data_IF_572537820926
#
_entry.id   IF_572537820926
#
_cell.length_a   1.000
_cell.length_b   1.000
_cell.length_c   1.000
_cell.angle_alpha   90.00
_cell.angle_beta   90.00
_cell.angle_gamma   90.00
#
_symmetry.space_group_name_H-M   'P 1'
#
loop_
_entity.id
_entity.type
_entity.pdbx_description
1 polymer ?
#
# COMPACT_ATOMS: atom_id res chain seq x y z
N UNK A 1 4.49 7.31 -28.51
CA UNK A 1 4.49 6.12 -28.04
C UNK A 1 4.35 6.99 -26.20
N UNK A 2 4.76 7.91 -26.18
CA UNK A 2 5.10 8.89 -24.86
C UNK A 2 3.66 9.28 -24.86
N UNK A 3 2.70 9.70 -25.53
CA UNK A 3 0.86 9.88 -24.57
C UNK A 3 0.26 8.36 -24.72
N UNK A 4 0.98 6.73 -24.48
CA UNK A 4 0.12 5.79 -24.40
C UNK A 4 0.16 5.61 -22.77
N UNK A 5 1.61 6.19 -22.03
CA UNK A 5 1.89 5.76 -20.94
C UNK A 5 1.00 6.94 -19.89
N UNK A 6 0.27 8.17 -20.10
CA UNK A 6 -0.22 9.07 -20.00
C UNK A 6 -1.51 8.92 -19.43
N UNK A 7 -2.40 7.90 -20.51
CA UNK A 7 -3.84 7.76 -20.18
C UNK A 7 -3.75 7.06 -19.32
N UNK A 8 -4.97 7.12 -18.33
CA UNK A 8 -5.91 6.61 -17.61
C UNK A 8 -6.26 4.96 -17.91
N UNK A 9 -6.93 4.15 -16.73
CA UNK A 9 -7.76 3.04 -16.80
C UNK A 9 -8.63 3.15 -17.82
N UNK A 10 -9.94 4.18 -17.65
CA UNK A 10 -10.62 4.46 -18.34
C UNK A 10 -10.69 4.79 -19.99
N UNK A 11 -9.63 5.18 -20.23
CA UNK A 11 -8.76 5.80 -21.31
C UNK A 11 -8.60 4.78 -22.36
N UNK A 12 -7.61 3.86 -21.85
CA UNK A 12 -7.01 2.44 -22.32
C UNK A 12 -8.22 1.54 -22.04
N UNK A 13 -8.87 1.49 -21.49
CA UNK A 13 -10.35 0.51 -21.91
C UNK A 13 -10.78 0.94 -23.17
N UNK A 14 -11.16 2.08 -22.61
CA UNK A 14 -12.08 2.81 -24.37
C UNK A 14 -11.22 2.54 -25.44
N UNK A 15 -9.89 2.85 -25.61
CA UNK A 15 -9.21 2.87 -26.66
C UNK A 15 -9.18 1.38 -27.30
N UNK A 16 -8.77 0.69 -25.80
CA UNK A 16 -8.52 -0.90 -26.60
C UNK A 16 -9.80 -1.78 -27.04
N UNK A 17 -11.42 -1.12 -26.84
CA UNK A 17 -12.26 -2.01 -27.19
C UNK A 17 -12.54 -0.91 -28.43
N UNK A 18 -12.19 0.12 -29.19
CA UNK A 18 -11.97 0.51 -30.47
C UNK A 18 -11.44 0.19 -31.39
N UNK A 19 -10.23 -0.38 -30.71
CA UNK A 19 -9.01 -1.19 -31.11
C UNK A 19 -8.48 -0.05 -31.92
N UNK A 20 -8.07 0.93 -31.17
CA UNK A 20 -6.93 2.22 -31.71
C UNK A 20 -5.37 1.73 -31.37
N UNK A 21 -5.46 0.87 -30.29
CA UNK A 21 -3.70 -0.01 -30.46
C UNK A 21 -4.09 -1.43 -29.02
N UNK A 22 -3.24 -1.99 -29.72
CA UNK A 22 -3.62 -3.32 -29.33
C UNK A 22 -2.86 -3.42 -27.71
N UNK A 23 -3.27 -4.42 -26.84
CA UNK A 23 -2.29 -4.04 -25.52
C UNK A 23 -1.43 -4.73 -25.60
N UNK A 24 -0.66 -5.73 -26.39
CA UNK A 24 0.93 -5.84 -27.00
C UNK A 24 1.66 -4.62 -27.09
N UNK A 25 1.03 -3.30 -27.94
CA UNK A 25 1.26 -2.51 -28.06
C UNK A 25 1.36 -1.34 -26.74
N UNK A 26 0.53 -1.33 -25.81
CA UNK A 26 0.39 -0.88 -24.17
C UNK A 26 1.63 -1.61 -23.90
N UNK A 27 1.29 -2.70 -23.83
CA UNK A 27 2.52 -3.41 -22.55
C UNK A 27 3.77 -3.03 -23.11
N UNK A 28 4.27 -2.86 -24.49
CA UNK A 28 5.62 -2.71 -25.04
C UNK A 28 5.59 -1.61 -24.20
N UNK A 29 4.83 -0.62 -24.46
CA UNK A 29 5.17 0.97 -23.71
C UNK A 29 5.70 1.04 -22.75
N UNK A 30 5.02 0.02 -22.09
CA UNK A 30 5.23 0.32 -20.79
C UNK A 30 6.78 -0.24 -20.12
N UNK A 31 6.91 -1.55 -20.61
CA UNK A 31 8.16 -2.13 -20.61
C UNK A 31 9.31 -1.26 -20.77
N UNK A 32 9.06 -0.01 -21.60
CA UNK A 32 10.27 0.61 -22.16
C UNK A 32 10.51 1.94 -21.35
N UNK A 33 8.96 2.21 -20.58
CA UNK A 33 9.32 3.43 -19.69
C UNK A 33 9.91 2.91 -18.76
N UNK A 34 9.86 1.31 -18.10
CA UNK A 34 10.93 0.67 -17.04
C UNK A 34 11.80 0.44 -17.58
N UNK A 35 12.43 0.39 -18.29
CA UNK A 35 13.53 0.23 -19.45
C UNK A 35 14.48 1.77 -19.00
N UNK A 36 13.69 2.52 -19.56
CA UNK A 36 14.23 4.02 -19.30
C UNK A 36 15.00 4.71 -18.37
N UNK A 37 13.63 4.21 -16.89
CA UNK A 37 13.33 4.89 -15.80
C UNK A 37 13.96 4.29 -14.46
N UNK A 38 13.77 2.91 -14.50
CA UNK A 38 14.04 2.16 -13.28
C UNK A 38 15.33 1.50 -13.13
N UNK A 39 15.98 2.16 -13.64
CA UNK A 39 17.35 2.28 -13.69
C UNK A 39 17.92 3.31 -12.30
N UNK A 40 17.24 4.48 -12.01
CA UNK A 40 17.17 5.80 -11.13
C UNK A 40 16.14 5.63 -9.96
N UNK A 41 14.92 4.92 -10.49
CA UNK A 41 13.70 4.68 -9.53
C UNK A 41 14.68 3.84 -8.51
N UNK A 42 13.96 2.43 -9.08
CA UNK A 42 14.08 1.19 -8.44
C UNK A 42 12.84 1.10 -7.95
N UNK A 43 11.72 1.19 -8.56
CA UNK A 43 10.55 0.75 -8.22
C UNK A 43 10.15 -1.04 -8.64
N UNK A 44 10.65 -1.44 -9.35
CA UNK A 44 10.50 -2.90 -9.56
C UNK A 44 11.73 -3.89 -8.84
N UNK A 45 11.38 -5.17 -8.94
CA UNK A 45 12.58 -5.98 -7.88
C UNK A 45 12.87 -7.30 -8.81
N UNK A 46 11.61 -7.57 -9.99
CA UNK A 46 11.13 -8.39 -10.82
C UNK A 46 10.54 -8.11 -12.22
N UNK A 47 11.17 -7.56 -13.04
CA UNK A 47 10.15 -7.43 -14.59
C UNK A 47 9.90 -8.88 -14.92
N UNK A 48 8.81 -9.24 -15.42
CA UNK A 48 8.39 -10.59 -15.77
C UNK A 48 8.14 -10.10 -17.71
N UNK A 49 8.64 -9.26 -18.58
CA UNK A 49 8.30 -8.64 -19.72
C UNK A 49 8.16 -9.91 -21.02
N UNK A 50 8.65 -11.12 -20.95
CA UNK A 50 8.24 -12.06 -21.98
C UNK A 50 6.47 -12.42 -21.26
N UNK A 51 6.10 -13.08 -20.21
CA UNK A 51 5.34 -13.12 -19.54
C UNK A 51 3.72 -11.94 -19.77
N UNK A 52 4.45 -11.00 -19.35
CA UNK A 52 3.37 -9.75 -19.98
C UNK A 52 3.01 -9.59 -21.34
N UNK A 53 3.79 -9.88 -22.15
CA UNK A 53 3.82 -10.15 -24.07
C UNK A 53 2.69 -11.40 -24.01
N UNK A 54 3.17 -12.19 -23.05
CA UNK A 54 1.70 -13.83 -24.03
C UNK A 54 0.83 -13.33 -23.41
N UNK A 55 0.51 -12.68 -22.05
CA UNK A 55 -0.70 -12.18 -21.24
C UNK A 55 -1.49 -10.82 -22.49
N UNK A 56 -0.45 -10.11 -22.80
CA UNK A 56 -1.12 -9.22 -23.82
C UNK A 56 -1.84 -9.71 -25.31
N UNK A 57 -0.52 -10.75 -25.73
CA UNK A 57 -1.38 -11.54 -26.61
C UNK A 57 -2.27 -12.11 -26.80
N UNK A 58 -2.92 -13.19 -25.45
CA UNK A 58 -3.54 -13.70 -25.56
C UNK A 58 -5.12 -13.23 -24.98
N UNK A 59 -4.96 -11.86 -25.09
CA UNK A 59 -5.94 -10.64 -25.04
C UNK A 59 -6.48 -10.33 -26.02
N UNK A 60 -5.39 -10.21 -27.10
CA UNK A 60 -5.48 -9.41 -28.32
C UNK A 60 -6.33 -10.46 -29.16
N UNK A 61 -5.67 -11.89 -29.36
CA UNK A 61 -6.66 -12.75 -29.95
C UNK A 61 -7.67 -13.14 -29.23
N UNK A 62 -8.15 -13.55 -28.42
CA UNK A 62 -9.28 -13.56 -27.77
C UNK A 62 -10.36 -12.68 -27.41
N UNK A 63 -9.96 -11.07 -28.06
CA UNK A 63 -10.74 -10.21 -28.22
C UNK A 63 -11.73 -10.78 -29.03
N UNK A 64 -13.80 -11.00 -28.37
CA UNK A 64 -14.68 -10.75 -29.20
C UNK A 64 -15.03 -9.33 -29.08
N UNK A 65 -16.12 -9.06 -30.18
CA UNK A 65 -16.57 -7.74 -30.20
C UNK A 65 -18.50 -7.72 -28.95
N UNK A 66 -18.65 -8.89 -28.74
CA UNK A 66 -19.37 -9.02 -28.23
C UNK A 66 -19.39 -9.75 -26.92
N UNK A 67 -18.63 -9.66 -26.03
CA UNK A 67 -18.29 -9.82 -24.07
C UNK A 67 -18.21 -8.71 -24.03
N UNK A 68 -18.90 -8.63 -22.69
CA UNK A 68 -18.62 -7.92 -22.01
C UNK A 68 -17.05 -7.90 -20.75
N UNK A 69 -16.44 -6.85 -21.32
CA UNK A 69 -14.84 -7.19 -21.23
C UNK A 69 -14.34 -6.21 -20.08
N UNK A 70 -14.43 -6.90 -19.01
CA UNK A 70 -12.99 -5.90 -17.72
C UNK A 70 -12.52 -5.02 -18.09
N UNK A 71 -12.97 -3.45 -17.26
CA UNK A 71 -11.97 -2.15 -17.36
C UNK A 71 -10.29 -2.40 -17.51
N UNK A 72 -10.20 -3.63 -16.78
CA UNK A 72 -8.53 -3.75 -16.74
C UNK A 72 -8.20 -4.62 -17.57
N UNK A 73 -8.98 -5.48 -18.24
CA UNK A 73 -8.60 -6.56 -19.42
C UNK A 73 -7.66 -5.81 -20.64
N UNK A 74 -6.35 -6.41 -20.40
CA UNK A 74 -5.14 -6.18 -21.80
C UNK A 74 -4.28 -4.99 -20.89
N UNK A 75 -4.97 -4.49 -20.07
CA UNK A 75 -4.03 -3.16 -18.67
C UNK A 75 -2.42 -3.49 -18.13
N UNK A 76 -1.61 -3.05 -18.12
CA UNK A 76 -0.45 -3.17 -17.70
C UNK A 76 -0.10 -2.50 -16.05
N UNK A 77 -0.11 -3.45 -14.86
CA UNK A 77 -0.05 -3.22 -14.04
C UNK A 77 0.96 -3.74 -13.10
N UNK A 78 1.06 -3.37 -12.01
CA UNK A 78 2.53 -4.10 -11.50
C UNK A 78 2.14 -4.68 -9.67
N UNK A 79 2.37 -5.60 -9.00
CA UNK A 79 2.15 -6.19 -7.98
C UNK A 79 3.00 -5.80 -6.92
N UNK A 80 3.35 -5.63 -5.82
CA UNK A 80 3.47 -5.30 -4.60
C UNK A 80 4.19 -6.79 -4.37
N UNK A 81 5.78 -6.52 -4.20
CA UNK A 81 6.12 -8.24 -3.98
C UNK A 81 6.10 -8.89 -2.83
N UNK A 82 5.26 -8.49 -1.86
CA UNK A 82 4.56 -9.40 -0.99
C UNK A 82 3.29 -10.14 -1.50
N UNK A 83 2.81 -10.00 -2.70
CA UNK A 83 1.61 -11.07 -2.94
C UNK A 83 2.20 -11.79 -3.97
N UNK A 84 1.90 -12.97 -3.06
CA UNK A 84 2.53 -14.32 -4.01
C UNK A 84 2.14 -14.52 -5.21
N UNK A 85 2.33 -14.53 -6.31
CA UNK A 85 1.88 -14.60 -7.73
C UNK A 85 3.11 -15.91 -8.54
N UNK A 86 2.03 -16.99 -8.69
CA UNK A 86 2.40 -18.55 -9.11
C UNK A 86 3.52 -18.18 -10.09
N UNK A 87 4.78 -18.92 -9.65
CA UNK A 87 5.88 -19.24 -10.72
C UNK A 87 6.40 -17.76 -10.93
N UNK A 88 6.39 -16.78 -10.28
CA UNK A 88 7.37 -15.42 -10.07
C UNK A 88 7.83 -15.15 -8.70
N UNK A 89 9.04 -14.79 -8.59
CA UNK A 89 9.81 -14.69 -7.50
C UNK A 89 8.85 -13.46 -6.86
N UNK A 90 8.76 -14.17 -5.38
CA UNK A 90 8.01 -12.96 -4.15
C UNK A 90 8.83 -12.92 -2.98
N UNK A 91 9.37 -11.74 -2.93
CA UNK A 91 10.59 -11.79 -1.84
C UNK A 91 10.31 -10.72 -0.59
N UNK A 92 9.22 -9.90 -0.74
CA UNK A 92 9.20 -9.59 0.43
C UNK A 92 10.08 -8.26 0.52
N UNK A 93 11.34 -8.06 -0.37
CA UNK A 93 12.18 -7.07 -0.12
C UNK A 93 13.24 -7.80 0.02
N UNK A 94 13.39 -9.09 0.68
CA UNK A 94 14.23 -9.40 2.19
C UNK A 94 14.93 -10.63 1.34
N UNK A 95 16.22 -10.60 1.76
CA UNK A 95 16.87 -12.02 1.54
C UNK A 95 16.47 -12.98 2.02
N UNK A 96 15.58 -13.01 3.17
CA UNK A 96 15.02 -14.65 4.00
C UNK A 96 14.15 -15.49 2.49
N UNK A 97 13.62 -14.44 1.73
CA UNK A 97 12.64 -15.00 0.70
C UNK A 97 13.31 -14.70 -1.15
N UNK A 98 14.39 -14.43 -0.71
CA UNK A 98 15.20 -13.91 -1.65
C UNK A 98 15.52 -15.30 -3.04
N UNK A 99 14.70 -16.01 -2.90
CA UNK A 99 15.11 -17.13 -3.93
C UNK A 99 13.66 -17.78 -3.70
N UNK A 100 12.29 -17.68 -3.31
CA UNK A 100 10.89 -17.95 -3.48
C UNK A 100 10.09 -17.50 -4.62
N UNK A 101 9.73 -18.66 -5.18
CA UNK A 101 9.13 -19.07 -6.31
C UNK A 101 7.50 -19.28 -5.80
N UNK A 102 6.10 -18.67 -5.27
CA UNK A 102 5.31 -19.57 -4.92
C UNK A 102 4.78 -19.96 -6.14
N UNK A 103 4.00 -21.16 -5.68
CA UNK A 103 3.24 -22.38 -6.17
C UNK A 103 1.89 -22.22 -6.58
N UNK A 104 1.29 -20.83 -6.07
CA UNK A 104 -0.39 -20.34 -6.06
C UNK A 104 0.04 -18.96 -6.17
N UNK A 105 -1.12 -18.32 -6.31
CA UNK A 105 -1.29 -16.83 -6.93
C UNK A 105 -2.12 -16.34 -5.33
N UNK A 106 -1.90 -15.14 -4.88
CA UNK A 106 -3.19 -14.33 -4.02
C UNK A 106 -4.08 -14.02 -4.87
N UNK A 107 -5.25 -14.04 -3.65
CA UNK A 107 -6.62 -14.09 -3.93
C UNK A 107 -7.03 -12.60 -5.41
N UNK A 108 -6.27 -11.69 -5.16
CA UNK A 108 -6.45 -10.78 -5.37
C UNK A 108 -5.36 -10.59 -6.84
N UNK A 109 -4.05 -11.86 -7.10
CA UNK A 109 -3.44 -11.64 -8.05
C UNK A 109 -4.56 -12.85 -9.34
N UNK A 110 -4.65 -13.49 -8.68
CA UNK A 110 -6.44 -14.82 -9.46
C UNK A 110 -7.20 -13.70 -9.92
N UNK A 111 -7.74 -12.81 -8.96
CA UNK A 111 -8.89 -11.91 -9.56
C UNK A 111 -8.60 -10.78 -10.78
N UNK A 112 -6.93 -10.45 -10.52
CA UNK A 112 -6.91 -9.69 -11.79
C UNK A 112 -6.27 -10.19 -12.95
N UNK A 113 -5.79 -11.66 -12.87
CA UNK A 113 -5.66 -12.57 -14.07
C UNK A 113 -6.56 -13.05 -14.75
N UNK A 114 -7.72 -13.01 -13.74
CA UNK A 114 -9.23 -13.65 -14.62
C UNK A 114 -9.61 -12.21 -14.67
N UNK A 115 -9.60 -11.27 -14.55
CA UNK A 115 -9.74 -9.95 -15.22
C UNK A 115 -9.49 -9.42 -16.58
N UNK A 116 -7.79 -10.38 -17.05
CA UNK A 116 -7.29 -9.84 -18.38
C UNK A 116 -6.32 -9.05 -17.94
N UNK A 117 -6.20 -8.21 -16.57
CA UNK A 117 -5.07 -7.55 -16.75
C UNK A 117 -3.74 -8.43 -16.53
N UNK A 118 -3.01 -7.41 -17.55
CA UNK A 118 -1.46 -7.31 -17.95
C UNK A 118 -0.75 -7.76 -16.71
N UNK A 119 0.21 -8.18 -15.83
CA UNK A 119 1.04 -8.05 -14.93
C UNK A 119 2.52 -7.54 -15.09
N UNK A 120 2.90 -7.14 -14.84
CA UNK A 120 4.02 -6.44 -15.98
C UNK A 120 5.43 -6.67 -14.69
N UNK A 121 5.44 -6.81 -13.32
CA UNK A 121 6.16 -7.44 -12.43
C UNK A 121 6.19 -7.21 -11.12
N UNK A 122 6.94 -7.88 -9.95
CA UNK A 122 6.97 -7.06 -8.72
C UNK A 122 7.74 -5.86 -8.31
N UNK A 123 7.10 -5.18 -7.46
CA UNK A 123 7.10 -3.75 -7.22
C UNK A 123 8.26 -3.87 -6.01
N UNK A 124 9.10 -3.06 -5.24
CA UNK A 124 10.02 -2.86 -4.91
C UNK A 124 9.10 -2.61 -3.65
N UNK A 125 9.84 -2.44 -2.41
CA UNK A 125 8.95 -2.13 -0.89
C UNK A 125 10.19 -2.25 0.18
N UNK A 126 9.75 -1.60 1.30
CA UNK A 126 10.26 -2.06 2.37
C UNK A 126 10.21 -3.26 2.86
N UNK A 127 11.24 -4.15 3.58
CA UNK A 127 11.38 -5.04 4.43
C UNK A 127 10.08 -6.16 5.14
N UNK A 128 9.50 -6.76 4.26
CA UNK A 128 8.54 -7.51 5.17
C UNK A 128 7.23 -6.69 5.27
N UNK A 129 7.07 -5.80 4.89
CA UNK A 129 6.19 -4.55 4.56
C UNK A 129 6.82 -3.26 6.01
N UNK A 130 7.83 -3.76 6.62
CA UNK A 130 7.87 -2.89 7.82
C UNK A 130 8.96 -1.73 7.37
N UNK A 131 8.46 -0.68 7.43
CA UNK A 131 9.07 1.05 6.88
C UNK A 131 8.02 1.46 6.29
N UNK A 132 8.77 3.15 6.29
CA UNK A 132 7.80 3.96 5.74
C UNK A 132 8.26 4.70 4.40
N UNK A 133 9.75 4.24 3.69
CA UNK A 133 10.74 4.99 2.97
C UNK A 133 10.99 4.13 1.97
N UNK A 134 10.59 3.07 1.88
CA UNK A 134 11.46 1.81 0.91
C UNK A 134 12.79 1.90 0.70
N UNK A 135 13.59 2.64 1.76
CA UNK A 135 15.09 2.53 1.95
C UNK A 135 15.52 1.27 2.56
N UNK A 136 14.50 0.31 3.36
CA UNK A 136 14.84 -0.89 3.78
C UNK A 136 14.88 -2.35 3.29
N UNK A 137 14.91 -2.04 1.72
CA UNK A 137 15.18 -2.84 0.92
C UNK A 137 16.74 -3.37 1.14
N UNK A 138 16.29 -4.97 0.72
CA UNK A 138 17.61 -5.54 0.66
C UNK A 138 18.43 -5.74 -0.74
N UNK A 139 17.65 -5.24 -1.88
CA UNK A 139 17.78 -5.55 -3.23
C UNK A 139 18.54 -4.22 -3.24
N UNK A 140 17.53 -2.79 -3.72
CA UNK A 140 18.00 -1.67 -3.87
C UNK A 140 16.94 -0.72 -3.08
N UNK A 141 17.79 0.41 -2.95
CA UNK A 141 16.67 1.66 -2.52
C UNK A 141 15.84 2.31 -3.16
N UNK A 142 14.34 2.76 -3.16
CA UNK A 142 13.15 3.27 -4.33
C UNK A 142 13.58 4.75 -4.11
N UNK A 143 13.65 5.19 -5.03
CA UNK A 143 13.36 6.98 -4.92
C UNK A 143 11.78 7.20 -5.59
N UNK A 144 12.11 8.57 -5.26
CA UNK A 144 10.66 9.23 -5.46
C UNK A 144 10.98 9.87 -7.51
N UNK A 145 9.75 9.70 -7.78
CA UNK A 145 9.80 10.34 -9.36
C UNK A 145 9.92 11.31 -9.55
N UNK A 146 9.52 12.08 -8.99
CA UNK A 146 9.21 13.78 -9.00
C UNK A 146 10.68 14.52 -8.35
N UNK A 147 11.63 13.86 -7.25
CA UNK A 147 12.53 14.03 -6.85
C UNK A 147 13.49 12.78 -6.82
N UNK A 148 14.27 12.42 -6.97
CA UNK A 148 15.25 11.19 -6.99
C UNK A 148 16.28 11.20 -5.96
N UNK A 149 16.32 12.79 -4.75
CA UNK A 149 17.27 12.67 -3.91
C UNK A 149 16.29 12.08 -2.39
N UNK A 150 14.98 12.40 -2.70
CA UNK A 150 13.84 11.59 -1.60
C UNK A 150 13.36 10.49 -1.51
N UNK A 151 12.61 10.06 -0.51
CA UNK A 151 12.24 8.32 -0.34
C UNK A 151 10.76 8.63 -1.20
N UNK A 152 9.86 7.54 -1.64
CA UNK A 152 8.95 7.04 -2.37
C UNK A 152 7.70 7.25 -1.35
N UNK A 153 8.00 7.11 0.06
CA UNK A 153 7.50 6.53 1.35
C UNK A 153 7.33 4.87 0.70
N UNK A 154 6.23 4.47 2.23
CA UNK A 154 6.26 3.51 2.02
C UNK A 154 5.76 2.79 3.52
N UNK A 155 5.31 1.20 3.25
CA UNK A 155 6.24 0.37 2.64
C UNK A 155 5.55 -0.25 0.98
N UNK A 156 5.30 0.52 0.17
CA UNK A 156 4.57 0.07 -0.77
C UNK A 156 5.29 1.24 -1.94
N UNK A 157 6.30 1.34 -1.39
CA UNK A 157 7.12 3.13 -2.55
C UNK A 157 7.07 2.66 -3.83
N UNK A 158 7.49 1.03 -4.01
CA UNK A 158 7.78 0.92 -6.06
C UNK A 158 6.42 0.90 -6.40
N UNK A 159 5.11 0.53 -5.96
CA UNK A 159 3.73 0.50 -6.07
C UNK A 159 3.79 2.03 -6.15
N UNK A 160 3.82 3.43 -5.53
CA UNK A 160 3.41 4.12 -5.95
C UNK A 160 4.45 5.01 -6.80
N UNK A 161 5.75 4.76 -6.87
CA UNK A 161 7.00 5.43 -7.62
C UNK A 161 6.00 4.85 -9.38
N UNK A 162 6.26 3.75 -9.16
CA UNK A 162 5.97 2.71 -10.50
C UNK A 162 4.80 3.95 -11.54
N UNK A 163 3.58 3.92 -10.32
CA UNK A 163 1.79 5.11 -10.52
C UNK A 163 3.35 6.46 -11.45
N UNK A 164 3.47 6.95 -10.79
CA UNK A 164 3.98 8.12 -10.78
C UNK A 164 5.06 8.42 -11.71
N UNK A 165 6.13 7.44 -12.04
CA UNK A 165 6.57 7.32 -13.09
C UNK A 165 6.20 6.99 -14.24
N UNK A 166 5.26 6.60 -14.51
CA UNK A 166 4.19 5.96 -15.47
C UNK A 166 4.84 4.75 -16.01
N UNK A 167 5.41 3.87 -15.17
CA UNK A 167 5.93 2.27 -15.37
C UNK A 167 4.95 1.41 -15.37
N UNK A 168 3.53 1.51 -14.74
CA UNK A 168 2.42 0.65 -14.37
C UNK A 168 1.07 1.70 -14.99
N UNK A 169 -0.15 1.40 -15.48
CA UNK A 169 -1.16 2.35 -15.67
C UNK A 169 -1.70 2.58 -13.76
N UNK A 170 -1.68 1.19 -12.71
CA UNK A 170 -1.80 1.48 -11.73
C UNK A 170 -1.64 0.04 -10.88
N UNK A 171 -1.44 0.14 -9.71
CA UNK A 171 -0.49 -1.32 -8.80
C UNK A 171 -1.04 -1.67 -7.54
N UNK A 172 -1.34 -2.73 -7.18
CA UNK A 172 -1.73 -3.31 -5.77
C UNK A 172 -0.57 -2.92 -4.87
N UNK A 173 -0.95 -2.31 -3.59
CA UNK A 173 -0.15 -2.06 -2.41
C UNK A 173 -0.43 -2.83 -1.23
N UNK A 174 0.18 -3.06 -0.22
CA UNK A 174 -0.35 -3.05 1.17
C UNK A 174 -0.35 -1.99 1.98
N UNK A 175 -1.20 -2.24 2.75
CA UNK A 175 -1.57 -1.19 4.08
C UNK A 175 -1.51 -1.48 5.58
N UNK A 176 -0.59 -1.54 6.06
CA UNK A 176 -0.85 -2.03 7.82
C UNK A 176 -0.74 -0.81 8.78
N UNK A 177 -0.24 -0.24 8.34
CA UNK A 177 -0.24 1.27 8.93
C UNK A 177 -0.10 2.58 8.27
N UNK A 178 -0.28 2.53 6.57
CA UNK A 178 -0.23 3.93 6.13
C UNK A 178 0.40 3.81 4.73
N UNK A 179 0.68 2.18 5.01
CA UNK A 179 1.84 1.42 3.36
C UNK A 179 1.63 1.59 2.34
N UNK A 180 0.02 1.97 2.11
CA UNK A 180 -0.22 2.30 0.87
C UNK A 180 -0.24 4.03 0.48
N UNK A 181 -1.55 4.51 1.64
CA UNK A 181 -1.67 5.94 1.92
C UNK A 181 -0.52 6.85 1.75
N UNK A 182 0.45 6.66 2.49
CA UNK A 182 1.81 7.80 2.92
C UNK A 182 2.49 7.55 1.36
N UNK A 183 3.18 6.60 0.77
CA UNK A 183 3.88 6.63 -0.43
C UNK A 183 2.84 7.04 -1.69
N UNK A 184 1.80 6.73 -1.73
CA UNK A 184 0.58 7.41 -2.96
C UNK A 184 0.85 9.12 -2.30
N UNK A 185 0.56 9.66 -1.21
CA UNK A 185 0.86 10.99 -0.62
C UNK A 185 2.21 11.26 -1.60
N UNK A 186 3.23 11.18 -1.28
CA UNK A 186 4.56 11.49 -1.27
C UNK A 186 5.26 11.88 -2.87
N UNK A 187 4.19 10.86 -3.67
CA UNK A 187 4.56 10.04 -5.11
C UNK A 187 3.50 11.03 -5.63
N UNK A 188 2.59 12.00 -5.48
CA UNK A 188 1.44 12.67 -5.64
C UNK A 188 0.06 11.95 -6.54
N UNK A 189 -0.50 10.44 -6.15
CA UNK A 189 -0.81 9.43 -6.71
C UNK A 189 -1.88 9.34 -5.58
N UNK A 190 -3.10 8.36 -6.63
CA UNK A 190 -4.66 7.83 -5.56
C UNK A 190 -4.20 6.67 -4.61
N UNK A 191 -4.32 6.47 -3.50
CA UNK A 191 -4.01 5.13 -2.71
C UNK A 191 -5.38 5.00 -1.92
N UNK A 192 -6.13 3.85 -2.00
CA UNK A 192 -7.01 3.12 -0.99
C UNK A 192 -6.72 2.04 -0.15
N UNK A 193 -6.89 2.72 0.84
CA UNK A 193 -6.61 1.04 2.27
C UNK A 193 -8.28 1.17 2.26
N UNK A 194 -8.77 -0.09 1.43
CA UNK A 194 -10.02 -0.60 1.78
C UNK A 194 -10.54 -0.85 3.20
N UNK A 195 -11.64 -1.16 3.86
CA UNK A 195 -11.92 -1.78 5.03
C UNK A 195 -11.67 -3.22 5.23
N UNK A 196 -11.18 -3.33 6.72
CA UNK A 196 -10.54 -4.42 6.80
C UNK A 196 -11.44 -5.68 6.56
N UNK A 197 -10.74 -6.49 5.91
CA UNK A 197 -11.49 -7.66 5.41
C UNK A 197 -12.12 -7.85 3.97
N UNK A 198 -12.41 -6.46 3.37
CA UNK A 198 -13.17 -6.27 2.02
C UNK A 198 -12.48 -6.94 1.17
N UNK A 199 -11.26 -7.40 1.14
CA UNK A 199 -9.95 -7.52 0.08
C UNK A 199 -9.72 -8.98 0.86
N UNK A 200 -9.23 -9.82 0.35
CA UNK A 200 -8.72 -11.32 0.95
C UNK A 200 -7.34 -11.07 0.88
N UNK A 201 -6.83 -11.43 1.77
CA UNK A 201 -5.25 -11.68 2.33
C UNK A 201 -5.09 -13.09 2.05
N UNK A 202 -5.45 -13.79 1.94
CA UNK A 202 -5.01 -14.60 0.65
C UNK A 202 -3.69 -14.88 0.08
N UNK A 203 -2.80 -15.32 0.26
CA UNK A 203 -1.12 -15.35 -0.48
C UNK A 203 -0.44 -13.63 0.05
N UNK A 204 -1.32 -12.87 0.64
CA UNK A 204 -0.16 -12.10 1.17
C UNK A 204 0.24 -12.45 1.84
N UNK A 205 2.00 -12.32 2.19
CA UNK A 205 3.00 -12.73 3.37
C UNK A 205 2.69 -11.03 4.26
N UNK A 206 2.57 -12.09 5.33
CA UNK A 206 1.67 -11.22 6.54
C UNK A 206 3.06 -10.69 7.00
N UNK A 207 2.75 -9.22 7.53
CA UNK A 207 3.11 -8.70 8.70
C UNK A 207 2.33 -8.45 9.97
N UNK A 208 1.66 -7.86 9.87
CA UNK A 208 0.56 -8.01 10.99
C UNK A 208 -1.23 -8.12 10.70
N UNK A 209 -1.69 -9.32 10.85
CA UNK A 209 -2.15 -10.33 10.38
C UNK A 209 -3.75 -9.70 10.97
N UNK A 210 -3.92 -8.81 11.89
CA UNK A 210 -5.19 -8.36 12.47
C UNK A 210 -4.95 -7.30 11.87
N UNK A 211 -4.48 -6.05 10.59
CA UNK A 211 -3.75 -4.92 10.35
C UNK A 211 -3.89 -4.84 8.88
N UNK A 212 -3.55 -5.91 8.14
CA UNK A 212 -2.99 -5.49 7.21
C UNK A 212 -4.21 -5.65 5.73
N UNK A 213 -3.60 -5.17 5.02
CA UNK A 213 -5.24 -4.71 3.83
C UNK A 213 -4.33 -4.84 2.55
N UNK A 214 -4.25 -5.74 2.09
CA UNK A 214 -3.97 -4.93 -0.05
C UNK A 214 -5.52 -3.51 -0.04
N UNK A 215 -4.56 -2.95 -1.08
CA UNK A 215 -5.54 -1.92 -2.09
C UNK A 215 -4.70 -1.39 -2.94
N UNK A 216 -5.74 -0.90 -4.01
CA UNK A 216 -5.24 0.00 -5.51
C UNK A 216 -4.13 1.47 -4.95
N UNK A 217 -3.29 1.69 -6.09
CA UNK A 217 -2.76 2.77 -6.40
C UNK A 217 -2.68 3.54 -7.90
N UNK A 218 -3.13 4.51 -7.81
CA UNK A 218 -3.60 4.91 -9.25
C UNK A 218 -3.55 6.01 -9.41
N UNK A 219 -3.59 6.80 -10.91
CA UNK A 219 -3.58 8.23 -10.99
C UNK A 219 -4.67 9.01 -11.09
N UNK A 220 -5.67 8.46 -11.00
CA UNK A 220 -7.04 8.58 -10.55
C UNK A 220 -8.39 8.10 -9.43
N UNK A 221 -8.71 9.04 -9.25
CA UNK A 221 -10.06 8.34 -8.14
C UNK A 221 -10.90 7.20 -8.83
N UNK A 222 -11.29 7.73 -10.14
CA UNK A 222 -12.01 7.02 -11.02
C UNK A 222 -11.65 5.16 -10.89
N UNK A 223 -10.34 5.38 -11.70
CA UNK A 223 -8.95 4.10 -11.84
C UNK A 223 -9.06 3.46 -10.78
N UNK A 224 -8.92 4.49 -9.60
CA UNK A 224 -8.88 3.55 -8.30
C UNK A 224 -10.54 2.22 -7.81
N UNK A 225 -11.25 2.98 -8.10
CA UNK A 225 -12.35 2.17 -7.96
C UNK A 225 -12.80 1.41 -8.96
N UNK A 226 -12.28 1.33 -9.92
CA UNK A 226 -12.24 0.10 -11.13
C UNK A 226 -11.66 -0.66 -10.87
N UNK A 227 -10.23 -0.40 -9.99
CA UNK A 227 -9.32 -1.23 -9.76
C UNK A 227 -9.97 -2.40 -8.41
N UNK A 228 -10.60 -1.60 -7.44
CA UNK A 228 -11.16 -1.71 -6.33
C UNK A 228 -12.55 -2.50 -6.60
N UNK A 229 -13.17 -2.37 -7.26
CA UNK A 229 -14.44 -3.25 -7.87
C UNK A 229 -13.74 -4.82 -8.45
N UNK A 230 -12.68 -4.50 -8.86
CA UNK A 230 -12.14 -5.99 -9.76
C UNK A 230 -11.81 -6.87 -8.32
N UNK A 231 -11.16 -6.26 -7.69
CA UNK A 231 -10.27 -7.07 -6.38
C UNK A 231 -11.22 -7.29 -5.00
N UNK A 232 -12.36 -6.51 -4.87
CA UNK A 232 -13.34 -6.56 -3.32
C UNK A 232 -14.11 -8.43 -3.47
N UNK A 233 -14.18 -8.95 -2.30
CA UNK A 233 -15.40 -9.54 -2.28
C UNK A 233 -14.61 -10.79 -1.26
N UNK A 234 -15.52 -11.80 -0.97
CA UNK A 234 -15.26 -13.01 -0.19
C UNK A 234 -14.61 -14.03 -0.66
N UNK A 235 -13.73 -13.89 -0.06
CA UNK A 235 -12.57 -15.65 -0.09
C UNK A 235 -12.66 -17.15 0.98
N UNK A 236 -13.23 -17.63 0.75
CA UNK A 236 -13.59 -18.71 2.18
C UNK A 236 -11.83 -19.22 2.29
N UNK A 237 -10.87 -19.31 1.70
CA UNK A 237 -9.37 -19.23 2.35
C UNK A 237 -9.19 -18.05 3.25
N UNK A 238 -9.51 -16.90 3.15
CA UNK A 238 -9.34 -15.63 4.00
C UNK A 238 -10.03 -16.16 5.32
N UNK A 239 -10.11 -16.39 6.35
CA UNK A 239 -10.85 -16.34 7.41
C UNK A 239 -11.21 -14.60 7.85
N UNK A 240 -10.69 -13.98 7.69
CA UNK A 240 -10.99 -12.48 7.67
C UNK A 240 -11.73 -11.83 6.75
N UNK A 241 -12.11 -12.55 5.97
CA UNK A 241 -12.88 -12.06 4.71
C UNK A 241 -14.11 -11.89 4.80
N UNK A 242 -14.76 -11.01 4.88
CA UNK A 242 -15.84 -10.27 4.73
C UNK A 242 -17.12 -10.84 4.18
N UNK A 243 -18.58 -11.82 4.54
CA UNK A 243 -19.51 -12.09 3.44
C UNK A 243 -20.20 -10.80 3.36
N UNK A 244 -20.14 -9.97 2.17
CA UNK A 244 -20.66 -8.38 2.10
C UNK A 244 -20.86 -8.31 0.53
N UNK A 245 -21.95 -8.12 -0.40
CA UNK A 245 -22.27 -7.76 -1.66
C UNK A 245 -21.83 -6.30 -1.46
N UNK A 246 -20.31 -5.68 -2.52
CA UNK A 246 -20.37 -4.61 -2.55
C UNK A 246 -21.16 -4.05 -4.31
N UNK A 247 -21.82 -2.70 -3.68
CA UNK A 247 -21.71 -2.44 -5.13
C UNK A 247 -20.88 -1.77 -5.72
N UNK A 248 -21.14 -1.20 -7.35
CA UNK A 248 -20.17 -0.27 -7.94
C UNK A 248 -19.30 0.77 -6.96
N UNK A 249 -18.35 0.69 -7.28
CA UNK A 249 -17.73 1.59 -6.61
C UNK A 249 -17.51 2.76 -7.60
N UNK A 250 -17.82 2.85 -8.67
CA UNK A 250 -18.32 4.38 -9.36
C UNK A 250 -19.31 4.65 -9.85
N UNK A 251 -20.48 4.07 -9.16
CA UNK A 251 -21.67 4.77 -9.33
C UNK A 251 -22.22 6.26 -8.98
N UNK A 252 -21.40 6.62 -7.64
CA UNK A 252 -21.66 7.96 -7.48
C UNK A 252 -20.61 9.01 -7.20
N UNK A 253 -19.24 8.66 -8.04
CA UNK A 253 -18.49 9.06 -8.33
C UNK A 253 -18.62 10.88 -8.82
N UNK A 254 -19.82 11.11 -9.79
CA UNK A 254 -19.99 12.26 -10.28
C UNK A 254 -21.34 12.90 -9.34
N UNK A 255 -21.91 12.90 -8.42
CA UNK A 255 -22.79 13.40 -7.35
C UNK A 255 -22.53 14.54 -6.81
N UNK A 256 -20.79 14.26 -6.62
CA UNK A 256 -20.38 15.40 -5.75
C UNK A 256 -20.51 15.52 -4.03
N UNK A 257 -20.39 16.68 -3.67
CA UNK A 257 -20.61 16.54 -2.26
C UNK A 257 -21.15 17.59 -1.71
N UNK A 258 -22.53 18.03 -2.15
CA UNK A 258 -23.19 18.91 -1.75
C UNK A 258 -24.40 18.32 -0.91
N UNK A 259 -24.19 18.98 0.50
CA UNK A 259 -25.22 18.60 1.63
C UNK A 259 -24.65 17.25 2.25
N UNK A 260 -23.02 17.20 2.23
CA UNK A 260 -22.56 16.00 2.75
C UNK A 260 -21.71 16.73 4.08
N UNK A 261 -21.82 16.09 4.90
CA UNK A 261 -21.18 16.36 6.27
C UNK A 261 -19.56 16.20 6.03
N UNK A 262 -19.09 16.84 6.38
CA UNK A 262 -17.29 16.38 6.65
C UNK A 262 -16.91 16.83 8.17
N UNK A 263 -16.24 15.93 8.82
CA UNK A 263 -15.63 15.75 10.15
C UNK A 263 -14.30 16.41 10.15
N UNK A 264 -14.02 17.21 10.94
CA UNK A 264 -12.71 18.01 10.75
C UNK A 264 -11.82 17.54 12.26
N UNK A 265 -11.39 17.00 12.44
CA UNK A 265 -10.96 16.58 13.91
C UNK A 265 -9.61 17.65 14.08
N UNK A 266 -9.59 17.67 15.42
CA UNK A 266 -8.56 19.36 15.37
C UNK A 266 -7.14 18.34 16.14
N UNK A 267 -7.10 17.26 16.81
CA UNK A 267 -6.35 16.25 17.06
C UNK A 267 -5.52 16.13 15.75
N UNK A 268 -5.79 16.12 14.82
CA UNK A 268 -5.11 15.65 13.35
C UNK A 268 -3.87 17.43 12.87
N UNK A 269 -4.60 18.24 13.35
CA UNK A 269 -4.10 19.75 13.10
C UNK A 269 -3.20 20.19 14.25
N UNK A 270 -2.72 19.29 15.49
CA UNK A 270 -2.18 20.02 16.32
C UNK A 270 -0.78 19.93 15.86
N UNK A 271 0.49 19.94 17.44
CA UNK A 271 1.53 19.76 16.85
C UNK A 271 2.60 18.96 16.45
N UNK A 272 3.81 19.33 15.97
CA UNK A 272 4.33 18.10 14.86
C UNK A 272 4.01 18.08 13.44
N UNK A 273 2.97 18.84 12.99
CA UNK A 273 2.57 18.80 11.33
C UNK A 273 3.37 20.00 10.82
N UNK A 274 3.71 20.05 9.73
CA UNK A 274 4.23 21.22 8.79
C UNK A 274 3.41 22.19 8.06
N UNK A 275 4.43 23.22 8.44
CA UNK A 275 3.13 24.76 7.85
C UNK A 275 2.42 24.15 6.84
N UNK A 276 3.36 24.15 5.67
CA UNK A 276 2.48 23.50 4.08
C UNK A 276 1.97 22.58 4.28
N UNK A 277 2.01 21.45 4.67
CA UNK A 277 1.00 20.47 5.06
C UNK A 277 -0.66 20.75 5.72
N UNK A 278 -0.20 21.46 6.97
CA UNK A 278 -1.06 22.28 7.14
C UNK A 278 -2.36 22.85 6.44
N UNK A 279 -1.66 24.40 5.71
CA UNK A 279 -2.12 24.89 4.85
C UNK A 279 -3.12 24.15 3.40
N UNK A 280 -2.34 23.51 2.68
CA UNK A 280 -2.65 22.53 1.69
C UNK A 280 -3.54 22.09 1.93
N UNK A 281 -3.91 20.93 3.23
CA UNK A 281 -5.24 20.10 3.47
C UNK A 281 -6.13 20.91 3.90
N UNK A 282 -6.28 22.43 5.01
CA UNK A 282 -6.72 23.35 5.25
C UNK A 282 -7.66 24.13 4.19
N UNK A 283 -6.74 24.04 3.11
CA UNK A 283 -7.51 24.69 1.81
C UNK A 283 -8.07 23.46 0.86
N UNK A 284 -7.98 22.69 1.20
CA UNK A 284 -8.38 21.73 0.66
C UNK A 284 -10.07 21.29 1.33
N UNK A 285 -10.26 21.95 2.86
CA UNK A 285 -11.37 21.69 3.36
C UNK A 285 -12.70 22.93 3.15
N UNK A 286 -11.73 24.05 2.82
CA UNK A 286 -11.92 25.14 2.25
C UNK A 286 -13.04 24.96 0.37
N UNK A 287 -12.40 24.26 -0.25
CA UNK A 287 -12.56 24.06 -1.38
C UNK A 287 -14.19 22.91 -1.27
N UNK A 288 -13.88 22.11 -0.32
CA UNK A 288 -15.12 21.10 -0.46
C UNK A 288 -16.43 22.27 0.21
N UNK A 289 -16.34 23.04 0.95
CA UNK A 289 -17.44 23.69 1.58
C UNK A 289 -17.67 24.60 0.64
N UNK A 290 -16.75 25.28 -0.34
CA UNK A 290 -17.39 26.46 -1.89
C UNK A 290 -18.40 25.09 -2.78
N UNK A 291 -17.85 23.79 -2.51
CA UNK A 291 -18.71 22.65 -3.19
C UNK A 291 -19.77 22.58 -2.99
N UNK A 292 -20.39 22.88 -1.39
CA UNK A 292 -21.29 22.74 -0.52
C UNK A 292 -22.24 21.52 0.30
N UNK A 293 -20.63 20.92 0.57
CA UNK A 293 -20.69 20.77 1.64
C UNK A 293 -20.34 21.49 3.54
N UNK A 294 -20.56 20.37 4.17
CA UNK A 294 -21.00 21.53 5.53
C UNK A 294 -19.91 20.73 6.31
N UNK A 295 -18.52 21.57 7.16
CA UNK A 295 -17.64 20.89 7.86
C UNK A 295 -18.45 20.80 9.47
N UNK A 296 -17.85 19.98 10.14
CA UNK A 296 -18.48 19.66 11.37
C UNK A 296 -17.06 19.10 12.06
N UNK A 297 -16.68 19.55 13.17
CA UNK A 297 -15.85 19.83 13.91
C UNK A 297 -16.21 18.39 15.08
N UNK A 298 -15.45 17.58 15.12
CA UNK A 298 -15.30 16.51 16.23
C UNK A 298 -13.95 16.11 16.84
N UNK A 299 -14.04 15.77 17.85
CA UNK A 299 -13.16 15.18 18.34
C UNK A 299 -12.97 13.97 19.01
N UNK A 300 -11.78 13.30 18.64
CA UNK A 300 -11.21 12.01 18.88
C UNK A 300 -10.56 11.82 20.18
N UNK A 301 -10.05 11.79 21.56
CA UNK A 301 -9.18 12.09 22.26
C UNK A 301 -8.09 11.03 22.73
N UNK A 302 -8.73 9.74 21.83
CA UNK A 302 -8.23 8.21 21.71
C UNK A 302 -6.97 8.67 20.69
N UNK A 303 -6.83 9.12 19.70
CA UNK A 303 -5.81 9.05 18.64
C UNK A 303 -4.47 9.44 19.09
N UNK A 304 -4.13 10.08 19.99
CA UNK A 304 -2.84 10.06 20.01
C UNK A 304 -2.02 9.06 21.08
N UNK A 305 -2.97 8.09 21.07
CA UNK A 305 -2.37 6.54 21.48
C UNK A 305 -2.05 5.91 20.64
N UNK A 306 -3.09 5.78 19.54
CA UNK A 306 -3.25 4.99 18.15
C UNK A 306 -1.41 4.41 17.91
N UNK A 307 -0.50 5.13 17.42
CA UNK A 307 0.63 5.03 17.44
C UNK A 307 1.34 4.43 17.82
N UNK A 308 1.33 4.38 19.35
CA UNK A 308 1.62 3.62 20.47
C UNK A 308 1.08 2.04 20.15
N UNK A 309 -0.01 1.97 20.28
CA UNK A 309 -0.71 0.93 20.37
C UNK A 309 -0.41 -0.09 18.77
N UNK A 310 -0.29 0.58 18.09
CA UNK A 310 0.28 0.25 16.87
C UNK A 310 1.21 -0.48 16.53
N UNK A 311 2.15 0.28 17.34
CA UNK A 311 3.77 -0.52 17.16
C UNK A 311 3.60 -1.34 18.22
N UNK A 312 3.14 -1.82 19.55
CA UNK A 312 3.02 -2.85 19.84
C UNK A 312 2.19 -3.94 19.32
N UNK A 313 1.34 -3.88 19.04
CA UNK A 313 0.52 -4.80 18.00
C UNK A 313 0.94 -5.47 16.97
N UNK A 314 1.46 -4.57 15.82
CA UNK A 314 2.20 -4.83 14.86
C UNK A 314 3.68 -5.56 15.01
N UNK A 315 4.33 -4.82 16.21
CA UNK A 315 4.93 -5.75 16.17
C UNK A 315 5.50 -7.47 17.35
N UNK A 316 4.20 -7.21 17.84
CA UNK A 316 3.74 -8.39 18.47
C UNK A 316 3.05 -9.65 17.15
N UNK A 317 2.80 -9.59 16.86
CA UNK A 317 2.06 -10.25 15.49
C UNK A 317 2.83 -10.60 14.55
N UNK A 318 3.83 -9.38 14.07
CA UNK A 318 5.19 -9.63 13.37
C UNK A 318 6.21 -10.90 13.72
N UNK A 319 6.60 -10.78 15.08
CA UNK A 319 7.59 -11.39 16.00
C UNK A 319 6.38 -13.00 15.82
N UNK A 320 5.38 -13.30 15.57
CA UNK A 320 4.45 -14.51 15.41
C UNK A 320 4.69 -15.01 14.67
N UNK A 321 4.40 -14.19 13.34
CA UNK A 321 3.84 -14.43 11.68
C UNK A 321 5.51 -14.61 11.15
N UNK A 322 6.59 -13.86 11.31
CA UNK A 322 7.94 -14.06 10.77
C UNK A 322 8.72 -15.40 11.56
N UNK A 323 8.14 -15.91 12.59
CA UNK A 323 8.55 -17.07 13.53
C UNK A 323 8.98 -18.39 12.89
N UNK A 324 8.34 -18.56 11.09
CA UNK A 324 8.15 -19.56 10.37
C UNK A 324 9.58 -19.54 9.31
N UNK A 325 10.23 -18.35 9.36
CA UNK A 325 11.35 -17.90 8.74
C UNK A 325 12.50 -18.16 9.41
N UNK A 326 12.81 -19.75 9.53
CA UNK A 326 14.19 -20.09 10.20
C UNK A 326 14.96 -20.72 9.75
N UNK A 327 15.15 -20.81 8.05
CA UNK A 327 16.25 -21.58 7.34
C UNK A 327 16.46 -22.97 7.55
N UNK A 328 15.18 -23.63 7.74
CA UNK A 328 15.46 -25.07 8.10
C UNK A 328 13.87 -25.72 6.84
N UNK A 329 12.45 -24.93 8.10
CA UNK A 329 11.32 -25.16 6.94
C UNK A 329 11.35 -24.03 5.79
N UNK A 330 11.84 -22.77 6.12
CA UNK A 330 11.45 -21.83 5.28
C UNK A 330 12.56 -20.83 5.29
N UNK A 331 12.76 -20.15 4.01
CA UNK A 331 13.45 -18.75 3.32
C UNK A 331 15.08 -19.39 3.54
N UNK A 332 15.95 -18.66 3.69
CA UNK A 332 17.44 -18.01 3.45
C UNK A 332 17.79 -18.84 4.75
N UNK A 333 18.80 -19.71 4.30
CA UNK A 333 19.66 -20.62 5.01
C UNK A 333 21.33 -20.30 5.19
N UNK A 334 21.83 -20.12 6.28
CA UNK A 334 22.85 -20.12 6.16
C UNK A 334 24.05 -21.25 5.95
N UNK A 335 25.13 -20.82 5.19
CA UNK A 335 26.36 -22.09 4.81
C UNK A 335 27.04 -22.36 5.82
N UNK A 336 27.45 -22.03 6.56
CA UNK A 336 28.48 -22.57 7.59
C UNK A 336 27.69 -22.01 9.27
N UNK A 337 27.16 -23.38 9.83
CA UNK A 337 27.22 -23.75 11.63
C UNK A 337 27.58 -24.88 11.64
N UNK A 338 27.45 -24.78 13.11
CA UNK A 338 28.54 -25.64 13.81
C UNK A 338 27.59 -26.90 14.53
N UNK A 339 25.94 -26.23 14.47
CA UNK A 339 25.10 -26.86 14.96
C UNK A 339 24.06 -26.16 15.15
N UNK A 340 22.58 -26.84 15.27
CA UNK A 340 21.10 -26.54 15.11
C UNK A 340 20.76 -24.99 15.69
N UNK A 341 21.35 -24.45 16.55
CA UNK A 341 20.64 -23.48 17.61
C UNK A 341 21.67 -22.04 16.58
N UNK A 342 23.15 -22.25 16.42
CA UNK A 342 23.69 -21.66 15.51
C UNK A 342 22.96 -21.53 13.68
N UNK A 343 22.68 -22.72 13.83
CA UNK A 343 22.07 -22.58 12.33
C UNK A 343 20.68 -21.55 12.18
N UNK A 344 19.99 -21.78 12.84
CA UNK A 344 18.57 -20.64 13.21
C UNK A 344 18.91 -18.86 13.78
N UNK A 345 19.88 -19.41 13.86
CA UNK A 345 20.62 -17.48 14.77
C UNK A 345 21.39 -17.22 13.64
N UNK A 346 22.00 -17.57 12.60
CA UNK A 346 22.99 -17.34 11.76
C UNK A 346 22.11 -17.10 10.92
N UNK A 347 20.96 -17.91 10.05
CA UNK A 347 20.15 -17.76 8.80
C UNK A 347 19.15 -16.33 9.34
N UNK A 348 18.83 -16.41 10.51
CA UNK A 348 17.75 -15.09 10.88
C UNK A 348 18.26 -13.91 11.00
N UNK A 349 19.63 -13.72 11.44
CA UNK A 349 20.71 -12.82 11.41
C UNK A 349 20.87 -12.38 10.50
N UNK A 350 21.34 -13.24 9.27
CA UNK A 350 21.39 -13.14 7.71
C UNK A 350 20.60 -12.39 7.44
N UNK A 351 19.33 -13.56 7.04
CA UNK A 351 18.43 -13.06 6.26
C UNK A 351 17.42 -12.02 6.42
N UNK A 352 17.40 -11.62 8.32
CA UNK A 352 16.57 -10.30 8.40
C UNK A 352 17.62 -9.20 8.09
N UNK A 353 16.64 -7.98 7.75
CA UNK A 353 17.75 -6.60 7.73
C UNK A 353 16.97 -5.99 9.15
N UNK A 354 17.88 -5.05 9.30
CA UNK A 354 18.02 -4.51 11.34
C UNK A 354 16.99 -3.95 11.29
N UNK A 355 15.31 -2.98 10.24
CA UNK A 355 14.24 -2.99 10.98
C UNK A 355 13.47 -4.08 11.28
N UNK A 356 13.52 -5.33 10.43
CA UNK A 356 12.84 -6.19 10.78
C UNK A 356 12.74 -6.98 12.12
N UNK A 357 13.94 -7.16 12.14
CA UNK A 357 14.94 -7.90 13.63
C UNK A 357 14.46 -6.80 14.84
N UNK A 358 14.47 -5.36 14.88
CA UNK A 358 14.13 -4.87 15.47
C UNK A 358 12.03 -4.96 16.06
N UNK A 359 11.51 -5.36 15.40
CA UNK A 359 10.10 -5.11 15.47
C UNK A 359 9.89 -6.88 15.87
N UNK A 360 10.64 -7.69 15.67
CA UNK A 360 10.69 -8.90 16.01
C UNK A 360 11.11 -8.87 17.66
N UNK A 361 12.48 -8.53 17.82
CA UNK A 361 12.70 -8.26 19.59
C UNK A 361 11.45 -7.46 20.24
N UNK A 362 10.86 -6.25 19.38
CA UNK A 362 10.09 -5.57 20.58
C UNK A 362 8.59 -6.20 20.32
N UNK A 363 8.59 -7.29 19.66
CA UNK A 363 6.93 -7.98 20.05
C UNK A 363 7.80 -9.22 20.66
N UNK A 364 8.11 -9.93 20.54
CA UNK A 364 8.92 -11.13 21.31
C UNK A 364 9.19 -10.15 22.89
N UNK A 365 9.41 -9.12 23.24
CA UNK A 365 9.27 -9.03 24.74
C UNK A 365 7.80 -8.18 25.20
N UNK A 366 7.31 -7.58 24.15
CA UNK A 366 5.76 -7.60 24.52
C UNK A 366 4.91 -8.56 24.77
N UNK A 367 4.91 -9.71 24.09
CA UNK A 367 4.64 -10.93 24.29
C UNK A 367 5.05 -11.89 25.53
N UNK A 368 6.21 -11.52 25.95
CA UNK A 368 6.63 -11.91 27.40
C UNK A 368 5.76 -12.38 28.26
N UNK A 369 6.52 -13.28 29.08
CA UNK A 369 5.23 -13.48 30.36
C UNK A 369 5.52 -12.19 31.36
N UNK A 370 4.67 -11.65 32.22
CA UNK A 370 4.74 -10.12 32.67
C UNK A 370 4.81 -8.87 32.04
N UNK A 371 4.72 -8.91 30.75
CA UNK A 371 4.89 -8.16 29.93
C UNK A 371 3.37 -8.08 29.15
N UNK A 372 2.60 -9.04 28.70
CA UNK A 372 2.12 -9.47 28.00
C UNK A 372 0.42 -8.44 28.24
N UNK A 373 0.22 -8.39 29.72
CA UNK A 373 -0.74 -7.55 30.16
C UNK A 373 -0.88 -6.13 30.01
N UNK A 374 1.01 -5.31 30.60
CA UNK A 374 0.82 -4.27 30.59
C UNK A 374 1.18 -3.66 29.11
N UNK A 375 1.26 -4.63 28.20
CA UNK A 375 1.64 -3.68 26.80
C UNK A 375 0.64 -4.05 25.58
N UNK A 376 0.69 -5.50 25.56
CA UNK A 376 0.15 -6.00 24.14
C UNK A 376 -1.49 -5.79 24.30
N UNK A 377 -2.03 -6.51 25.71
CA UNK A 377 -3.48 -6.46 26.39
C UNK A 377 -3.96 -5.09 26.50
N UNK A 378 -3.25 -3.89 26.88
CA UNK A 378 -3.71 -2.56 27.10
C UNK A 378 -3.53 -2.31 25.76
N UNK A 379 -2.57 -2.21 24.91
CA UNK A 379 -2.55 -2.07 23.04
C UNK A 379 -4.21 -2.30 22.43
N UNK A 380 -4.74 -3.46 22.55
CA UNK A 380 -5.69 -3.88 22.41
C UNK A 380 -7.04 -2.91 23.00
N UNK A 381 -6.85 -2.78 24.26
CA UNK A 381 -8.11 -1.54 24.97
C UNK A 381 -7.72 -0.91 23.98
N UNK A 382 -6.72 -0.07 23.95
CA UNK A 382 -6.14 1.41 23.03
C UNK A 382 -7.39 1.33 21.48
N UNK A 383 -6.94 0.20 21.34
CA UNK A 383 -7.28 0.02 19.56
C UNK A 383 -9.00 -0.05 19.48
N UNK A 384 -9.74 -0.58 20.74
CA UNK A 384 -10.75 -0.43 20.98
C UNK A 384 -11.65 0.79 21.04
N UNK A 385 -10.66 1.98 21.90
CA UNK A 385 -10.83 3.43 21.99
C UNK A 385 -10.60 3.89 21.11
N UNK A 386 -9.76 3.72 20.33
CA UNK A 386 -9.60 4.84 18.77
C UNK A 386 -11.03 4.15 18.02
N UNK A 387 -11.11 3.49 17.84
CA UNK A 387 -12.67 2.56 17.17
C UNK A 387 -13.41 2.88 17.21
N UNK A 388 -14.27 3.39 18.95
CA UNK A 388 -14.99 3.89 19.40
C UNK A 388 -14.88 5.67 19.27
N UNK A 389 -13.78 6.35 18.94
CA UNK A 389 -13.64 7.89 18.81
C UNK A 389 -14.26 7.71 17.12
N UNK A 390 -14.15 7.27 16.20
CA UNK A 390 -14.36 7.01 14.58
C UNK A 390 -16.11 6.72 14.71
N UNK A 391 -16.45 5.39 15.44
CA UNK A 391 -17.58 5.27 15.55
C UNK A 391 -18.60 6.63 15.86
N UNK A 392 -18.27 7.52 16.87
CA UNK A 392 -18.88 8.83 17.41
C UNK A 392 -19.08 10.00 16.44
N UNK A 393 -17.82 9.80 15.45
CA UNK A 393 -17.44 10.94 14.59
C UNK A 393 -18.20 10.70 13.44
N UNK A 394 -17.96 9.54 12.76
CA UNK A 394 -19.49 9.20 11.76
C UNK A 394 -20.38 9.02 12.14
N UNK A 395 -21.07 8.88 13.67
CA UNK A 395 -22.62 9.55 13.82
C UNK A 395 -22.91 11.03 13.66
N UNK A 396 -21.98 12.02 13.48
CA UNK A 396 -21.78 13.21 13.08
C UNK A 396 -21.62 13.69 11.71
N UNK A 397 -20.46 12.97 10.63
CA UNK A 397 -20.40 13.42 9.65
C UNK A 397 -20.05 12.17 8.90
N UNK A 398 -20.38 12.18 7.27
CA UNK A 398 -20.34 11.05 6.22
C UNK A 398 -19.06 10.73 5.72
N UNK A 399 -17.76 11.43 5.94
CA UNK A 399 -16.64 11.02 6.19
C UNK A 399 -15.58 12.01 6.92
N UNK A 400 -14.26 11.56 7.15
CA UNK A 400 -13.32 12.96 8.15
C UNK A 400 -12.44 13.11 6.85
N UNK A 401 -11.49 14.12 7.21
CA UNK A 401 -10.39 14.46 6.59
C UNK A 401 -9.64 15.04 7.35
N UNK A 402 -8.41 13.94 7.17
CA UNK A 402 -7.11 14.21 7.86
C UNK A 402 -5.85 14.85 6.86
N UNK A 403 -4.58 15.18 7.38
CA UNK A 403 -3.50 14.80 6.28
C UNK A 403 -3.30 13.47 6.53
N UNK A 404 -2.16 13.00 5.54
CA UNK A 404 -1.84 12.05 5.67
C UNK A 404 -0.31 11.23 6.15
N UNK A 405 -0.04 12.09 6.08
CA UNK A 405 1.82 12.17 6.63
C UNK A 405 1.88 13.78 7.20
N UNK A 406 3.02 14.15 8.24
CA UNK A 406 3.32 15.58 9.16
C UNK A 406 3.72 16.52 8.07
N UNK A 407 4.86 15.76 7.07
CA UNK A 407 5.19 16.47 6.06
C UNK A 407 5.47 15.68 4.86
N UNK A 408 6.30 16.62 3.90
CA UNK A 408 5.99 16.09 2.42
C UNK A 408 7.03 15.25 2.60
N UNK A 409 7.67 14.10 1.33
CA UNK A 409 8.33 13.37 1.15
C UNK A 409 9.84 14.57 1.52
N UNK A 410 10.78 13.52 2.29
CA UNK A 410 11.92 14.28 2.46
C UNK A 410 13.03 13.21 1.81
N UNK A 411 14.28 13.98 2.42
CA UNK A 411 15.68 12.98 1.05
C UNK A 411 15.97 11.83 2.12
N UNK A 412 16.65 11.28 1.08
CA UNK A 412 17.15 9.72 1.49
C UNK A 412 17.91 9.97 2.59
N UNK A 413 18.01 8.58 3.36
CA UNK A 413 18.93 9.22 4.43
C UNK A 413 18.69 9.58 5.67
N UNK A 414 17.67 10.51 5.62
CA UNK A 414 17.34 11.51 6.42
C UNK A 414 17.24 11.41 7.71
N UNK A 415 16.02 10.58 7.92
CA UNK A 415 15.76 9.13 8.97
C UNK A 415 16.24 7.91 9.02
N UNK A 416 17.23 7.35 8.79
CA UNK A 416 17.85 6.38 8.99
C UNK A 416 18.33 6.31 10.48
N UNK A 417 18.99 7.11 10.92
CA UNK A 417 19.24 7.11 12.34
C UNK A 417 18.74 7.32 13.40
N UNK A 418 17.41 7.61 13.42
CA UNK A 418 16.19 7.72 14.23
C UNK A 418 14.48 7.16 13.90
N UNK A 419 14.55 5.98 14.61
CA UNK A 419 13.42 5.10 14.38
C UNK A 419 12.72 6.32 14.53
N UNK A 420 12.52 6.75 15.68
CA UNK A 420 11.28 7.79 16.55
C UNK A 420 11.00 8.69 15.51
N UNK A 421 11.51 9.33 15.02
CA UNK A 421 11.25 10.24 13.39
C UNK A 421 10.71 9.55 12.74
N UNK A 422 11.88 8.31 12.36
CA UNK A 422 10.26 7.42 11.21
C UNK A 422 8.76 7.20 11.68
N UNK A 423 9.04 6.56 12.85
CA UNK A 423 7.42 6.54 13.28
C UNK A 423 6.54 7.65 13.16
N UNK A 424 6.62 8.66 13.85
CA UNK A 424 6.13 9.80 13.98
C UNK A 424 5.75 10.19 12.36
N UNK A 425 6.21 9.75 11.39
CA UNK A 425 5.59 9.63 9.98
C UNK A 425 4.37 9.04 10.15
N UNK A 426 4.02 7.99 10.94
CA UNK A 426 2.73 7.64 10.80
C UNK A 426 1.56 8.04 11.30
N UNK A 427 1.67 9.24 12.00
CA UNK A 427 0.91 9.25 13.18
C UNK A 427 -0.32 9.41 12.34
N UNK A 428 -0.66 10.09 11.25
CA UNK A 428 -2.23 10.57 10.50
C UNK A 428 -2.49 8.71 10.23
N UNK A 429 -1.81 8.39 9.66
CA UNK A 429 -2.59 7.25 8.94
C UNK A 429 -2.44 5.99 9.95
N UNK A 430 -1.84 5.64 11.01
CA UNK A 430 -2.26 4.39 11.56
C UNK A 430 -3.92 4.49 12.20
N UNK A 431 -3.94 5.67 12.86
CA UNK A 431 -5.21 5.41 13.51
C UNK A 431 -6.70 4.25 12.53
N UNK A 432 -6.05 4.89 11.63
CA UNK A 432 -7.54 4.38 10.15
C UNK A 432 -7.14 2.87 10.32
N UNK A 433 -6.12 2.30 10.41
CA UNK A 433 -5.90 0.91 10.18
C UNK A 433 -6.33 0.26 11.87
N UNK A 434 -6.11 0.57 12.98
CA UNK A 434 -6.40 0.44 14.23
C UNK A 434 -7.77 0.34 14.42
N UNK A 435 -8.31 1.27 13.77
CA UNK A 435 -9.83 1.25 13.06
C UNK A 435 -10.64 0.34 13.12
N UNK A 436 -9.79 0.03 11.22
CA UNK A 436 -10.00 -1.01 10.63
C UNK A 436 -11.39 -0.56 9.76
N UNK A 437 -11.47 0.83 9.70
CA UNK A 437 -12.22 1.49 8.53
C UNK A 437 -11.25 1.82 7.32
N UNK A 438 -12.26 2.35 6.25
CA UNK A 438 -11.39 2.23 4.69
C UNK A 438 -10.83 3.86 4.67
N UNK A 439 -9.88 4.45 4.00
CA UNK A 439 -9.48 5.27 3.61
C UNK A 439 -8.78 5.91 2.26
N UNK A 440 -8.84 6.94 1.65
CA UNK A 440 -8.80 7.06 0.17
C UNK A 440 -7.56 8.15 0.75
N UNK A 441 -6.22 8.00 -0.06
CA UNK A 441 -5.67 9.14 -0.04
C UNK A 441 -5.10 10.17 -1.76
N UNK A 442 -5.40 11.16 -1.62
CA UNK A 442 -5.23 12.45 -2.83
C UNK A 442 -4.63 13.14 -2.95
N UNK A 443 -3.95 13.37 -3.52
CA UNK A 443 -3.24 14.92 -3.60
C UNK A 443 -3.86 15.88 -3.13
N UNK A 444 -3.38 17.27 -2.90
CA UNK A 444 -4.61 18.06 -2.14
C UNK A 444 -3.53 19.63 -2.56
N UNK A 445 -2.38 19.63 -2.56
CA UNK A 445 -1.61 20.58 -2.55
C UNK A 445 -0.55 20.42 -2.88
N UNK A 446 0.66 21.21 -2.87
CA UNK A 446 2.16 21.12 -3.02
C UNK A 446 2.49 22.08 -1.72
N UNK A 447 3.97 21.20 -1.16
CA UNK A 447 4.75 21.97 -0.08
C UNK A 447 6.02 21.84 -0.72
N UNK A 448 6.95 21.93 0.56
CA UNK A 448 8.36 22.24 0.21
C UNK A 448 9.01 21.64 -0.32
N UNK A 449 9.48 22.53 -1.38
CA UNK A 449 10.50 21.23 -2.20
C UNK A 449 9.79 21.57 -3.32
N UNK A 450 8.25 21.49 -3.61
CA UNK A 450 7.82 21.44 -5.10
C UNK A 450 6.68 19.96 -4.96
N UNK A 451 6.94 19.33 -3.23
CA UNK A 451 6.67 17.80 -3.57
C UNK A 451 5.71 18.03 -3.27
N UNK A 452 4.19 16.61 -3.49
CA UNK A 452 2.87 16.92 -2.88
C UNK A 452 2.81 16.85 -1.59
N UNK A 453 1.37 17.36 -1.05
CA UNK A 453 0.90 17.03 -0.17
C UNK A 453 -0.69 16.17 -0.56
N UNK A 454 -0.81 15.34 0.32
CA UNK A 454 -1.61 14.62 -0.02
C UNK A 454 -2.80 14.20 1.74
N UNK A 455 -3.81 14.11 1.50
CA UNK A 455 -5.00 14.10 2.52
C UNK A 455 -5.83 12.86 2.46
#
# INVERSE_FOLDING_TARGET
MSELTERTIFEHAEALRKKEYSSVQLTQAYLEQIDKKDKIIGAYITVTADRAIESAKAFDEGRSSDSEISPLAGIPCGIKDNMCTKGIKTTCASKMLGGYIPPYSAHVVEKLEKSGAVILGKLNMDEFAMGSTTENSAFKVCRNPLDTDRVPGGSSGGSAAAVAAREAVYTLGSDTGGSIRQPASFCGVVGMKPTYGSVSRYGLVAFASSLDQIGPITSTVLDNALVLNAIVGHDKRDATSVKRIYNDFTADIKNGVKGMKIGVPEEFFGEGISDDVRKAVLAATDTYRALGAELVSVSMPSIDYALSAYYVISSAEASSNLARFDGVGYGYRCDDYSNIDELYRKSRSEGFGSEVKKRIMLGTFALSSGYYDAYYKKALQVRSLVRKDFDEAFGKCDFIISPVAPTVAYKIGEKTGDSLQMYMGDAYSVPVNIAGIPALTLPCGIGEGGMPVGM
#
